data_IF_722937464008
#
_entry.id   IF_722937464008
#
_cell.length_a   1.000
_cell.length_b   1.000
_cell.length_c   1.000
_cell.angle_alpha   90.00
_cell.angle_beta   90.00
_cell.angle_gamma   90.00
#
_symmetry.space_group_name_H-M   'P 1'
#
loop_
_entity.id
_entity.type
_entity.pdbx_description
1 polymer ?
#
# COMPACT_ATOMS: atom_id res chain seq x y z
N UNK A 1 1.99 37.61 -1.11
CA UNK A 1 1.23 36.95 -1.79
C UNK A 1 1.17 35.83 -1.87
N UNK A 2 0.29 34.83 -1.05
CA UNK A 2 -0.28 34.00 -0.19
C UNK A 2 0.93 32.75 -0.44
N UNK A 3 1.25 32.08 0.84
CA UNK A 3 1.55 30.72 1.01
C UNK A 3 0.59 29.71 -0.29
N UNK A 4 1.70 29.18 -0.73
CA UNK A 4 0.94 27.61 -0.70
C UNK A 4 1.99 26.07 -0.56
N UNK A 5 2.05 26.34 1.11
CA UNK A 5 2.44 25.15 1.43
C UNK A 5 1.80 23.89 0.35
N UNK A 6 2.75 23.34 0.14
CA UNK A 6 2.38 22.06 -0.33
C UNK A 6 1.83 20.72 0.64
N UNK A 7 0.63 20.59 1.15
CA UNK A 7 0.16 19.98 2.01
C UNK A 7 0.94 18.91 2.42
N UNK A 8 1.99 18.81 2.74
CA UNK A 8 2.64 17.70 3.83
C UNK A 8 1.45 17.22 4.76
N UNK A 9 0.88 15.70 4.05
CA UNK A 9 0.49 14.66 4.61
C UNK A 9 1.51 14.54 5.70
N UNK A 10 1.34 14.38 6.84
CA UNK A 10 2.39 13.87 8.05
C UNK A 10 2.79 12.44 7.15
N UNK A 11 3.83 12.78 7.19
CA UNK A 11 4.82 11.97 6.44
C UNK A 11 4.67 10.56 7.44
N UNK A 12 3.50 9.63 7.57
CA UNK A 12 3.33 8.54 8.35
C UNK A 12 4.65 7.42 8.06
N UNK A 13 5.09 6.87 9.52
CA UNK A 13 5.58 5.65 9.45
C UNK A 13 5.11 4.45 7.87
N UNK A 14 5.39 4.29 6.90
CA UNK A 14 4.87 3.75 6.04
C UNK A 14 5.96 2.32 6.18
N UNK A 15 5.17 1.38 5.72
CA UNK A 15 6.15 0.22 5.20
C UNK A 15 5.45 -0.62 4.17
N UNK A 16 6.86 -0.66 3.12
CA UNK A 16 6.60 -1.07 2.26
C UNK A 16 6.99 -2.77 1.96
N UNK A 17 5.94 -3.16 0.54
CA UNK A 17 5.82 -4.32 0.03
C UNK A 17 6.32 -4.44 -1.56
N UNK A 18 7.02 -4.86 -1.99
CA UNK A 18 7.17 -5.30 -3.27
C UNK A 18 6.96 -6.60 -3.70
N UNK A 19 5.80 -6.58 -4.41
CA UNK A 19 6.16 -8.58 -5.02
C UNK A 19 6.14 -8.95 -5.98
N UNK A 20 6.58 -9.56 -6.50
CA UNK A 20 6.72 -9.84 -7.76
C UNK A 20 5.65 -11.06 -8.43
N UNK A 21 5.32 -11.17 -9.85
CA UNK A 21 4.35 -10.98 -10.59
C UNK A 21 3.82 -12.46 -9.98
N UNK A 22 4.04 -13.31 -9.15
CA UNK A 22 3.90 -14.75 -8.72
C UNK A 22 3.04 -14.71 -8.44
N UNK A 23 2.09 -15.75 -8.65
CA UNK A 23 0.53 -15.90 -8.39
C UNK A 23 0.75 -16.74 -7.31
N UNK A 24 1.32 -17.42 -6.40
CA UNK A 24 2.00 -17.89 -5.55
C UNK A 24 1.95 -16.88 -4.27
N UNK A 25 2.79 -16.00 -4.18
CA UNK A 25 3.20 -14.85 -3.82
C UNK A 25 1.90 -13.65 -3.17
N UNK A 26 0.98 -13.76 -3.92
CA UNK A 26 -0.27 -12.70 -4.23
C UNK A 26 -0.37 -13.00 -2.52
N UNK A 27 -0.67 -14.48 -2.09
CA UNK A 27 -1.37 -14.21 -1.01
C UNK A 27 -0.27 -14.11 0.49
N UNK A 28 0.71 -13.99 0.51
CA UNK A 28 1.67 -12.73 1.43
C UNK A 28 1.04 -11.60 1.87
N UNK A 29 0.05 -10.66 1.05
CA UNK A 29 -0.41 -10.11 1.28
C UNK A 29 -1.43 -10.44 2.70
N UNK A 30 -1.96 -10.93 2.32
CA UNK A 30 -3.01 -11.53 3.55
C UNK A 30 -2.05 -11.35 5.29
N UNK A 31 -0.81 -12.09 5.03
CA UNK A 31 -0.20 -12.07 6.37
C UNK A 31 0.27 -10.59 6.70
N UNK A 32 0.50 -9.52 5.97
CA UNK A 32 0.81 -8.65 5.82
C UNK A 32 -0.28 -7.66 6.91
N UNK A 33 -0.98 -7.80 6.16
CA UNK A 33 -2.30 -6.83 6.95
C UNK A 33 -2.70 -7.35 8.22
N UNK A 34 -2.91 -8.65 8.60
CA UNK A 34 -2.89 -9.49 9.42
C UNK A 34 -2.08 -9.19 10.99
N UNK A 35 -1.20 -8.53 10.17
CA UNK A 35 -0.08 -8.72 11.60
C UNK A 35 0.01 -7.25 11.28
N UNK A 36 -0.28 -6.23 10.58
CA UNK A 36 -0.28 -4.88 10.76
C UNK A 36 -1.50 -4.60 11.35
N UNK A 37 -3.08 -5.23 11.48
CA UNK A 37 -4.27 -5.02 12.27
C UNK A 37 -4.14 -4.84 13.67
N UNK A 38 -3.06 -6.40 13.62
CA UNK A 38 -2.92 -7.16 15.08
C UNK A 38 -2.20 -6.36 15.72
N UNK A 39 -0.97 -5.39 15.52
CA UNK A 39 -0.11 -4.22 15.31
C UNK A 39 -1.11 -3.22 16.74
N UNK A 40 -1.70 -2.69 15.66
CA UNK A 40 -2.96 -1.73 15.38
C UNK A 40 -4.06 -2.21 16.78
N UNK A 41 -4.32 -3.08 16.57
CA UNK A 41 -5.54 -3.17 17.22
C UNK A 41 -6.78 -3.36 16.74
N UNK A 42 -6.30 -3.21 15.45
CA UNK A 42 -8.09 -3.04 14.70
C UNK A 42 -8.73 -4.56 14.06
N UNK A 43 -10.28 -4.34 14.57
CA UNK A 43 -10.93 -5.36 14.68
C UNK A 43 -10.88 -6.00 13.27
N UNK A 44 -11.06 -7.78 12.90
CA UNK A 44 -10.75 -8.14 11.94
C UNK A 44 -12.15 -8.10 10.92
N UNK A 45 -12.72 -6.84 11.02
CA UNK A 45 -13.98 -7.19 10.37
C UNK A 45 -14.03 -6.18 9.30
N UNK A 46 -14.61 -7.45 7.80
CA UNK A 46 -13.41 -7.25 6.74
C UNK A 46 -12.21 -7.29 6.23
N UNK A 47 -11.63 -8.08 6.92
CA UNK A 47 -9.83 -8.34 6.53
C UNK A 47 -10.10 -9.14 5.57
N UNK A 48 -11.02 -10.35 5.27
CA UNK A 48 -10.93 -10.99 4.12
C UNK A 48 -11.35 -10.43 2.78
N UNK A 49 -12.14 -9.26 2.98
CA UNK A 49 -12.41 -8.48 2.12
C UNK A 49 -11.46 -7.42 1.34
N UNK A 50 -10.67 -6.71 2.68
CA UNK A 50 -9.39 -6.07 2.49
C UNK A 50 -8.62 -6.73 1.58
N UNK A 51 -8.30 -7.99 2.08
CA UNK A 51 -7.41 -8.94 1.58
C UNK A 51 -7.44 -9.15 0.22
N UNK A 52 -8.76 -9.82 -0.51
CA UNK A 52 -9.37 -10.08 -1.59
C UNK A 52 -9.43 -8.65 -2.63
N UNK A 53 -9.36 -7.32 -2.37
CA UNK A 53 -9.40 -6.51 -2.70
C UNK A 53 -7.88 -5.90 -3.16
N UNK A 54 -7.21 -6.03 -2.32
CA UNK A 54 -5.51 -5.68 -2.41
C UNK A 54 -4.68 -6.99 -3.28
N UNK A 55 -5.41 -8.32 -2.90
CA UNK A 55 -4.97 -9.73 -4.35
C UNK A 55 -5.33 -9.19 -5.62
N UNK A 56 -6.52 -8.27 -6.03
CA UNK A 56 -6.70 -7.91 -6.90
C UNK A 56 -5.81 -7.21 -7.89
N UNK A 57 -5.36 -6.36 -6.98
CA UNK A 57 -4.63 -5.71 -7.63
C UNK A 57 -3.11 -5.89 -8.05
N UNK A 58 -2.63 -7.16 -7.60
CA UNK A 58 -1.77 -8.03 -8.22
C UNK A 58 -1.25 -7.90 -9.30
N UNK A 59 -0.39 -7.39 -10.05
CA UNK A 59 0.09 -7.72 -11.44
C UNK A 59 0.22 -8.87 -11.85
N UNK A 60 -0.03 -9.35 -12.54
CA UNK A 60 0.77 -10.71 -13.20
C UNK A 60 1.95 -10.19 -14.54
N UNK A 61 1.94 -9.09 -14.75
CA UNK A 61 3.13 -8.16 -15.75
C UNK A 61 4.32 -7.79 -15.43
N UNK A 62 4.30 -8.11 -14.15
CA UNK A 62 5.28 -7.48 -13.22
C UNK A 62 5.21 -7.24 -11.54
N UNK A 63 6.27 -6.86 -10.82
CA UNK A 63 6.09 -6.40 -9.57
C UNK A 63 5.11 -5.01 -9.37
N UNK A 64 4.65 -5.77 -8.31
CA UNK A 64 2.89 -4.56 -7.76
C UNK A 64 4.20 -3.79 -6.26
N UNK A 65 3.93 -2.98 -6.10
CA UNK A 65 4.49 -1.63 -4.81
C UNK A 65 3.11 -2.10 -4.10
N UNK A 66 3.10 -2.23 -2.78
CA UNK A 66 2.25 -1.47 -1.61
C UNK A 66 2.90 -0.96 -0.77
N UNK A 67 2.37 0.21 -0.15
CA UNK A 67 2.70 1.09 0.89
C UNK A 67 1.30 0.74 1.96
N UNK A 68 2.14 0.47 3.08
CA UNK A 68 0.98 0.64 4.60
C UNK A 68 1.08 1.38 5.34
N UNK A 69 0.30 2.42 5.72
CA UNK A 69 0.22 3.34 6.87
C UNK A 69 -0.76 2.84 8.17
N UNK A 70 -0.38 3.40 9.46
CA UNK A 70 -0.78 3.33 10.30
C UNK A 70 -1.54 4.33 10.84
N UNK A 71 -2.72 4.89 11.31
CA UNK A 71 -3.34 5.56 11.50
C UNK A 71 -3.45 5.43 12.90
N UNK A 72 -4.00 6.74 14.01
CA UNK A 72 -4.69 6.67 14.95
C UNK A 72 -6.27 5.57 15.05
N UNK A 73 -6.41 5.69 14.01
CA UNK A 73 -7.82 5.09 13.49
C UNK A 73 -7.90 3.65 12.53
N UNK A 74 -6.89 3.64 12.29
CA UNK A 74 -7.00 2.63 11.57
C UNK A 74 -5.34 1.93 10.42
N UNK A 75 -6.05 0.81 8.92
CA UNK A 75 -4.97 0.61 8.95
C UNK A 75 -4.78 1.41 7.06
N UNK A 76 -4.23 2.00 6.23
CA UNK A 76 -4.68 2.27 4.90
C UNK A 76 -3.51 1.75 4.40
N UNK A 77 -4.28 0.89 3.20
CA UNK A 77 -2.87 0.89 2.22
C UNK A 77 -3.30 0.73 1.11
N UNK A 78 -2.22 1.04 0.07
CA UNK A 78 -2.57 1.78 -1.13
C UNK A 78 -1.31 1.02 -2.44
N UNK A 79 -1.63 0.98 -3.47
CA UNK A 79 -0.72 0.45 -4.63
C UNK A 79 -0.45 1.53 -5.46
N UNK A 80 0.87 1.17 -6.08
CA UNK A 80 1.47 2.25 -6.63
C UNK A 80 0.81 1.93 -8.11
N UNK A 81 0.57 3.22 -8.39
CA UNK A 81 -0.45 3.58 -10.05
C UNK A 81 0.89 3.74 -10.81
N UNK A 82 1.04 2.60 -11.92
CA UNK A 82 2.12 2.48 -12.86
C UNK A 82 2.08 1.75 -13.53
N UNK A 83 2.08 2.49 -14.57
CA UNK A 83 2.22 1.56 -15.73
C UNK A 83 3.67 0.84 -16.24
N UNK A 84 3.92 -0.29 -15.88
CA UNK A 84 5.04 -1.42 -16.06
C UNK A 84 6.02 -0.79 -15.55
N UNK A 85 7.06 -1.42 -14.99
CA UNK A 85 7.99 -1.45 -14.03
C UNK A 85 9.01 -2.45 -15.37
N UNK A 86 8.88 -1.70 -16.35
CA UNK A 86 10.27 -2.19 -17.60
C UNK A 86 11.06 -0.96 -17.03
N UNK A 87 12.27 -1.69 -16.51
CA UNK A 87 13.64 -0.79 -16.62
C UNK A 87 13.90 0.44 -16.03
N UNK A 88 13.73 0.52 -14.40
CA UNK A 88 14.30 1.54 -13.39
C UNK A 88 15.13 1.23 -12.27
N UNK A 89 15.89 0.60 -12.45
CA UNK A 89 17.03 0.68 -11.07
C UNK A 89 17.09 2.54 -11.70
N UNK A 90 17.32 3.05 -9.86
CA UNK A 90 17.77 4.25 -9.51
C UNK A 90 16.93 5.16 -9.69
N UNK A 91 15.50 5.73 -9.14
CA UNK A 91 15.19 7.09 -8.72
C UNK A 91 15.12 7.61 -8.02
N UNK A 92 15.86 7.33 -6.68
CA UNK A 92 15.57 8.04 -5.60
C UNK A 92 15.43 10.00 -6.15
N UNK A 93 14.60 10.88 -5.50
CA UNK A 93 14.87 11.98 -6.38
C UNK A 93 13.18 11.82 -7.13
N UNK A 94 12.29 12.32 -6.62
CA UNK A 94 11.07 13.11 -7.43
C UNK A 94 10.69 12.69 -8.68
N UNK A 95 10.20 11.13 -8.29
CA UNK A 95 8.67 11.29 -9.57
C UNK A 95 7.88 10.68 -8.19
N UNK A 96 6.52 11.82 -8.43
CA UNK A 96 5.66 10.95 -6.85
C UNK A 96 4.90 9.90 -7.86
N UNK A 97 5.62 8.80 -7.23
CA UNK A 97 4.65 7.41 -7.67
C UNK A 97 3.15 7.83 -7.23
N UNK A 98 2.47 8.34 -8.10
CA UNK A 98 0.84 7.89 -7.95
C UNK A 98 0.53 6.47 -6.84
N UNK A 99 -0.13 7.06 -5.78
CA UNK A 99 -0.43 5.82 -4.88
C UNK A 99 -2.15 5.98 -5.05
N UNK A 100 -2.55 4.99 -4.94
CA UNK A 100 -3.98 4.83 -4.97
C UNK A 100 -5.00 4.08 -3.15
N UNK A 101 -5.09 4.37 -2.44
CA UNK A 101 -5.74 3.98 -1.65
C UNK A 101 -6.78 2.55 -1.96
N UNK A 102 -6.52 1.75 -1.45
CA UNK A 102 -7.66 0.38 -1.66
C UNK A 102 -8.02 -0.27 -1.20
N UNK A 103 -7.41 0.17 0.52
CA UNK A 103 -8.13 -0.34 1.44
C UNK A 103 -8.25 0.95 2.23
N UNK A 104 -9.15 0.87 3.54
CA UNK A 104 -8.98 1.41 4.86
C UNK A 104 -9.81 0.58 5.25
N UNK A 105 -8.96 0.26 6.19
CA UNK A 105 -9.72 -0.07 7.52
C UNK A 105 -9.94 0.51 9.07
N UNK A 106 -10.87 0.90 9.36
CA UNK A 106 -11.29 1.48 10.48
C UNK A 106 -11.36 0.95 12.07
N UNK A 107 -11.27 1.05 13.29
CA UNK A 107 -11.44 0.59 14.20
C UNK A 107 -13.23 0.50 14.84
#
# INVERSE_FOLDING_TARGET
MASADPVGYDAGEYTYLTLPSDRALRSCIGLVIAGLAARARIGVAGLEEAVDLLESQHSANGPTRYRFSLTDDGLIAEVEEGERVVDRAISETTGAANWRTVVEMVS
#
